data_IF_662949056718
#
_entry.id   IF_662949056718
#
_cell.length_a   1.000
_cell.length_b   1.000
_cell.length_c   1.000
_cell.angle_alpha   90.00
_cell.angle_beta   90.00
_cell.angle_gamma   90.00
#
_symmetry.space_group_name_H-M   'P 1'
#
loop_
_entity.id
_entity.type
_entity.pdbx_description
1 polymer ?
#
# COMPACT_ATOMS: atom_id res chain seq x y z
N UNK A 1 -27.09 -34.08 19.27
CA UNK A 1 -25.08 -33.63 19.26
C UNK A 1 -25.20 -32.27 18.69
N UNK A 2 -24.66 -31.45 19.71
CA UNK A 2 -24.78 -29.50 19.27
C UNK A 2 -23.35 -29.69 19.22
N UNK A 3 -22.60 -29.54 17.87
CA UNK A 3 -21.58 -29.32 17.49
C UNK A 3 -21.24 -28.00 17.14
N UNK A 4 -20.56 -27.45 18.42
CA UNK A 4 -20.46 -26.01 18.16
C UNK A 4 -20.01 -25.04 17.24
N UNK A 5 -19.99 -24.57 16.20
CA UNK A 5 -19.59 -23.84 15.26
C UNK A 5 -18.87 -22.53 16.11
N UNK A 6 -17.80 -22.82 16.55
CA UNK A 6 -16.82 -21.61 16.27
C UNK A 6 -16.58 -20.80 15.33
N UNK A 7 -17.83 -20.09 15.31
CA UNK A 7 -17.94 -18.67 14.76
C UNK A 7 -17.14 -17.37 14.90
N UNK A 8 -15.58 -17.83 14.69
CA UNK A 8 -14.67 -17.17 14.87
C UNK A 8 -14.58 -16.20 13.71
N UNK A 9 -14.77 -14.61 14.08
CA UNK A 9 -14.46 -13.89 12.98
C UNK A 9 -13.42 -14.52 11.69
N UNK A 10 -13.68 -14.11 10.27
CA UNK A 10 -12.51 -15.09 9.76
C UNK A 10 -11.07 -13.98 9.97
N UNK A 11 -9.84 -14.26 10.41
CA UNK A 11 -8.61 -13.71 10.37
C UNK A 11 -8.73 -13.23 9.16
N UNK A 12 -8.53 -11.77 9.16
CA UNK A 12 -8.64 -10.66 8.15
C UNK A 12 -7.39 -11.18 7.58
N UNK A 13 -7.40 -11.61 6.07
CA UNK A 13 -5.99 -12.26 5.56
C UNK A 13 -4.83 -11.53 4.76
N UNK A 14 -5.03 -10.25 5.84
CA UNK A 14 -4.23 -8.91 5.63
C UNK A 14 -5.07 -7.48 5.16
N UNK A 15 -4.41 -6.83 4.60
CA UNK A 15 -4.59 -5.61 4.24
C UNK A 15 -4.41 -5.59 2.89
N UNK A 16 -5.81 -5.02 2.10
CA UNK A 16 -5.43 -4.80 0.57
C UNK A 16 -5.01 -3.27 0.50
N UNK A 17 -3.53 -3.36 -0.38
CA UNK A 17 -2.80 -2.23 -0.58
C UNK A 17 -3.54 -1.63 -2.11
N UNK A 18 -3.84 -0.64 -2.14
CA UNK A 18 -3.93 -0.49 -4.02
C UNK A 18 -2.56 1.00 -3.84
N UNK A 19 -2.09 0.36 -5.40
CA UNK A 19 -0.91 1.11 -5.52
C UNK A 19 -0.80 1.23 -7.08
N UNK A 20 -0.12 2.53 -7.16
CA UNK A 20 0.03 3.90 -8.57
C UNK A 20 1.10 4.39 -8.70
N UNK A 21 1.55 4.01 -9.97
CA UNK A 21 3.62 4.43 -9.84
C UNK A 21 3.12 5.80 -10.15
N UNK A 22 3.55 6.94 -9.72
CA UNK A 22 3.82 8.55 -9.79
C UNK A 22 4.11 8.84 -11.50
N UNK A 23 3.92 10.14 -11.87
CA UNK A 23 4.46 9.92 -13.57
C UNK A 23 5.85 11.19 -13.06
N UNK A 24 6.54 11.13 -14.46
CA UNK A 24 8.19 11.80 -14.37
C UNK A 24 7.95 13.24 -13.30
N UNK A 25 6.93 14.00 -13.59
CA UNK A 25 6.17 14.97 -12.62
C UNK A 25 6.33 14.20 -10.81
N UNK A 26 5.90 13.75 -10.27
CA UNK A 26 5.61 12.63 -8.95
C UNK A 26 4.11 13.36 -9.00
N UNK A 27 3.55 13.49 -10.05
CA UNK A 27 1.87 13.08 -9.64
C UNK A 27 1.34 12.30 -10.25
N UNK A 28 -0.02 12.00 -9.46
CA UNK A 28 -0.95 10.98 -9.89
C UNK A 28 -2.27 11.81 -10.33
N UNK A 29 -2.94 11.10 -11.21
CA UNK A 29 -3.91 11.48 -11.68
C UNK A 29 -5.14 10.48 -11.46
N UNK A 30 -5.89 11.16 -11.93
CA UNK A 30 -7.41 10.07 -11.10
C UNK A 30 -7.62 9.05 -12.30
N UNK A 31 -6.70 9.09 -13.86
CA UNK A 31 -6.84 8.26 -14.98
C UNK A 31 -5.70 6.80 -14.82
N UNK A 32 -4.83 7.29 -13.59
CA UNK A 32 -3.64 6.29 -13.21
C UNK A 32 -4.37 4.80 -13.29
N UNK A 33 -4.18 3.63 -13.70
CA UNK A 33 -4.58 2.44 -13.66
C UNK A 33 -3.92 1.98 -12.00
N UNK A 34 -5.02 1.67 -10.64
CA UNK A 34 -4.13 1.22 -9.53
C UNK A 34 -4.43 -0.28 -9.59
N UNK A 35 -2.79 -0.52 -9.40
CA UNK A 35 -3.44 -2.35 -9.15
C UNK A 35 -3.25 -2.26 -7.47
N UNK A 36 -3.44 -3.84 -6.96
CA UNK A 36 -3.61 -4.61 -5.51
C UNK A 36 -3.27 -5.62 -5.48
N UNK A 37 -2.47 -5.56 -3.56
CA UNK A 37 -2.29 -6.75 -3.69
C UNK A 37 -2.62 -7.04 -1.97
N UNK A 38 -2.58 -8.12 -1.39
CA UNK A 38 -2.97 -8.34 -0.06
C UNK A 38 -1.80 -8.50 0.81
N UNK A 39 -1.51 -7.33 1.69
CA UNK A 39 -0.63 -6.93 2.69
C UNK A 39 -0.69 -7.67 4.35
N UNK A 40 -0.16 -9.10 4.47
CA UNK A 40 -0.13 -9.22 5.74
C UNK A 40 1.33 -8.71 6.86
N UNK A 41 1.61 -7.84 6.47
CA UNK A 41 3.10 -7.47 7.35
C UNK A 41 2.33 -5.83 8.38
N UNK A 42 3.15 -5.93 9.59
CA UNK A 42 2.40 -4.40 10.21
C UNK A 42 3.56 -3.42 9.72
N UNK A 43 4.60 -3.03 9.42
CA UNK A 43 5.26 -1.93 9.34
C UNK A 43 5.56 -1.84 7.47
N UNK A 44 6.03 -0.56 7.88
CA UNK A 44 6.31 -0.14 6.33
C UNK A 44 7.61 -0.79 5.32
N UNK A 45 8.87 -1.38 6.48
CA UNK A 45 9.90 -1.95 5.47
C UNK A 45 9.19 -3.01 4.95
N UNK A 46 8.34 -3.95 5.49
CA UNK A 46 7.99 -5.10 4.82
C UNK A 46 6.88 -4.78 3.66
N UNK A 47 6.44 -3.75 3.83
CA UNK A 47 5.55 -3.44 2.45
C UNK A 47 6.37 -2.79 1.36
N UNK A 48 7.73 -2.22 1.72
CA UNK A 48 8.53 -1.64 0.83
C UNK A 48 9.43 -3.12 0.08
N UNK A 49 9.33 -3.79 1.09
CA UNK A 49 9.87 -4.76 0.65
C UNK A 49 8.97 -5.96 -0.30
N UNK A 50 8.11 -6.14 -0.13
CA UNK A 50 6.90 -6.19 -0.79
C UNK A 50 6.81 -6.19 -1.74
N UNK A 51 6.70 -4.38 -2.32
CA UNK A 51 6.20 -4.02 -3.05
C UNK A 51 7.69 -4.10 -4.20
N UNK A 52 8.85 -3.64 -3.61
CA UNK A 52 10.15 -4.52 -4.80
C UNK A 52 9.69 -5.00 -4.97
N UNK A 53 9.62 -6.63 -4.64
CA UNK A 53 9.85 -7.64 -5.10
C UNK A 53 8.05 -8.21 -6.34
N UNK A 54 6.78 -7.59 -5.78
CA UNK A 54 6.13 -7.85 -6.49
C UNK A 54 6.60 -6.75 -8.01
N UNK A 55 6.72 -5.54 -8.00
CA UNK A 55 6.98 -4.96 -8.99
C UNK A 55 8.72 -4.80 -9.78
N UNK A 56 9.25 -5.73 -9.23
CA UNK A 56 10.97 -6.05 -9.58
C UNK A 56 11.39 -4.15 -9.36
N UNK A 57 11.21 -3.28 -8.87
CA UNK A 57 11.90 -2.11 -8.45
C UNK A 57 12.76 -2.12 -7.40
N UNK A 58 13.22 -1.16 -7.62
CA UNK A 58 14.08 -1.01 -6.40
C UNK A 58 14.64 0.58 -5.78
N UNK A 59 14.63 0.74 -4.72
CA UNK A 59 15.17 2.03 -4.11
C UNK A 59 13.49 2.61 -3.98
N UNK A 60 12.27 1.91 -4.42
CA UNK A 60 11.10 2.93 -4.52
C UNK A 60 10.53 3.41 -3.04
N UNK A 61 10.55 4.82 -3.21
CA UNK A 61 9.33 6.14 -2.40
C UNK A 61 8.04 5.48 -2.40
N UNK A 62 7.66 4.89 -0.95
CA UNK A 62 5.86 4.74 -0.75
C UNK A 62 5.60 6.35 -0.62
N UNK A 63 4.72 7.02 -1.02
CA UNK A 63 4.06 8.24 -0.83
C UNK A 63 2.32 8.02 -0.32
N UNK A 64 2.09 8.61 0.01
CA UNK A 64 0.49 8.78 0.38
C UNK A 64 0.06 10.53 0.15
N UNK A 65 -0.94 10.13 -0.78
CA UNK A 65 -1.43 10.98 -2.01
C UNK A 65 -2.46 11.98 -1.05
N UNK A 66 -2.28 12.86 -0.74
CA UNK A 66 -3.18 14.02 0.26
C UNK A 66 -4.84 14.43 -0.47
N UNK A 67 -6.12 13.97 0.04
CA UNK A 67 -6.91 14.01 -0.59
C UNK A 67 -7.42 15.22 -0.74
N UNK A 68 -7.13 16.40 -0.15
CA UNK A 68 -7.38 17.68 0.15
C UNK A 68 -6.34 18.71 -1.36
N UNK A 69 -5.46 18.72 -1.46
CA UNK A 69 -3.96 19.07 -2.15
C UNK A 69 -3.27 18.06 -3.29
N UNK A 70 -4.17 16.96 -3.19
CA UNK A 70 -3.13 15.95 -4.37
C UNK A 70 -1.82 15.86 -4.22
N UNK A 71 -1.00 16.54 -3.32
CA UNK A 71 0.25 16.50 -2.89
C UNK A 71 0.74 15.12 -2.60
N UNK A 72 1.82 14.55 -2.86
CA UNK A 72 2.36 13.90 -2.46
C UNK A 72 3.51 13.75 -1.27
N UNK A 73 3.28 12.73 -0.09
CA UNK A 73 4.01 13.28 1.16
C UNK A 73 4.26 11.16 1.57
N UNK A 74 5.87 11.40 1.24
CA UNK A 74 6.52 10.05 1.85
C UNK A 74 5.66 9.52 2.89
N UNK A 75 5.19 8.34 3.21
CA UNK A 75 5.08 7.65 4.17
C UNK A 75 6.57 7.78 5.14
N UNK A 76 5.99 7.57 6.42
CA UNK A 76 7.54 7.66 7.60
C UNK A 76 7.02 6.73 8.81
N UNK A 77 5.60 6.71 9.25
CA UNK A 77 5.02 6.18 10.10
C UNK A 77 4.66 4.92 9.49
N UNK A 78 4.24 4.12 11.29
CA UNK A 78 3.42 2.85 10.94
C UNK A 78 2.46 2.70 10.24
N UNK A 79 2.08 1.59 9.75
CA UNK A 79 0.57 1.32 8.96
C UNK A 79 -0.17 1.52 9.95
N UNK A 80 -1.44 1.66 9.42
CA UNK A 80 -2.67 1.59 10.82
C UNK A 80 -2.86 0.31 10.97
N UNK A 81 -3.18 0.51 12.51
CA UNK A 81 -3.15 -1.25 13.20
C UNK A 81 -4.47 -1.98 13.21
N UNK A 82 -5.97 -1.59 11.83
CA UNK A 82 -7.02 -2.12 11.77
C UNK A 82 -7.01 -2.90 10.72
N UNK A 83 -5.99 -3.09 9.77
CA UNK A 83 -5.41 -3.70 8.40
C UNK A 83 -7.17 -2.98 7.35
N UNK A 84 -6.98 -1.87 7.63
CA UNK A 84 -7.82 -1.09 6.66
C UNK A 84 -7.34 -0.96 4.99
N UNK A 85 -7.99 -1.11 4.24
CA UNK A 85 -7.53 -0.66 2.98
C UNK A 85 -6.92 0.32 2.43
N UNK A 86 -5.80 0.37 2.07
CA UNK A 86 -4.39 1.57 1.86
C UNK A 86 -4.59 1.86 0.45
N UNK A 87 -4.24 3.42 0.14
CA UNK A 87 -4.00 3.87 -1.45
C UNK A 87 -2.50 4.09 -1.15
N UNK A 88 -1.47 3.70 -2.00
CA UNK A 88 0.00 4.53 -1.61
C UNK A 88 0.36 4.60 -3.37
N UNK A 89 1.50 5.78 -3.17
CA UNK A 89 1.65 5.92 -4.64
C UNK A 89 3.28 5.64 -4.53
N UNK A 90 3.68 4.82 -5.76
CA UNK A 90 5.14 4.29 -5.86
C UNK A 90 5.71 5.49 -6.79
N UNK A 91 6.96 6.05 -6.28
CA UNK A 91 8.15 7.30 -6.58
C UNK A 91 9.17 6.67 -7.06
N UNK A 92 9.51 6.23 -8.28
CA UNK A 92 10.96 5.87 -8.37
C UNK A 92 11.70 7.18 -8.20
N UNK A 93 13.16 6.72 -7.67
CA UNK A 93 14.12 8.35 -7.47
C UNK A 93 14.36 8.09 -8.73
N UNK A 94 14.34 9.15 -9.14
CA UNK A 94 14.42 10.04 -9.92
C UNK A 94 16.15 10.22 -10.49
N UNK A 95 16.34 9.16 -11.95
CA UNK A 95 17.80 8.81 -12.12
C UNK A 95 18.06 10.34 -12.11
N UNK A 96 19.33 10.78 -11.58
CA UNK A 96 19.81 11.93 -11.39
C UNK A 96 20.56 12.37 -12.91
#
# INVERSE_FOLDING_TARGET
SIDSLKNSPPKSDGRLIYYAFADENGDVDDTIEWNSFLFKGTNLDQLLEKVEEDTELQNVIICSRNPLNGKLYPLRLQLPPNNAAMRIVLVEPSSR
#
